data_IF_775883691347
#
_entry.id   IF_775883691347
#
_cell.length_a   1.000
_cell.length_b   1.000
_cell.length_c   1.000
_cell.angle_alpha   90.00
_cell.angle_beta   90.00
_cell.angle_gamma   90.00
#
_symmetry.space_group_name_H-M   'P 1'
#
loop_
_entity.id
_entity.type
_entity.pdbx_description
1 polymer ?
#
# COMPACT_ATOMS: atom_id res chain seq x y z
N UNK A 1 -14.08 -10.00 -22.53
CA UNK A 1 -13.43 -10.38 -21.42
C UNK A 1 -11.90 -9.52 -21.92
N UNK A 2 -12.03 -8.20 -21.12
CA UNK A 2 -10.47 -7.91 -21.17
C UNK A 2 -9.26 -8.87 -21.09
N UNK A 3 -8.25 -8.53 -21.34
CA UNK A 3 -6.83 -9.13 -20.85
C UNK A 3 -6.27 -8.92 -19.52
N UNK A 4 -5.93 -9.81 -19.20
CA UNK A 4 -5.28 -9.98 -17.93
C UNK A 4 -4.74 -8.78 -17.95
N UNK A 5 -5.01 -7.88 -16.56
CA UNK A 5 -4.17 -6.46 -15.97
C UNK A 5 -2.16 -6.98 -16.29
N UNK A 6 -2.02 -6.47 -16.84
CA UNK A 6 -0.34 -6.44 -16.27
C UNK A 6 0.06 -6.16 -14.93
N UNK A 7 0.57 -6.52 -14.47
CA UNK A 7 1.25 -5.65 -12.75
C UNK A 7 1.77 -4.69 -12.58
N UNK A 8 1.86 -3.83 -13.93
CA UNK A 8 2.28 -2.21 -13.75
C UNK A 8 0.69 -1.52 -13.77
N UNK A 9 -0.37 -2.12 -14.33
CA UNK A 9 -1.63 -1.20 -14.88
C UNK A 9 -2.25 -1.95 -13.61
N UNK A 10 -2.86 -2.90 -13.17
CA UNK A 10 -3.01 -3.27 -11.56
C UNK A 10 -2.49 -2.51 -10.77
N UNK A 11 -1.21 -2.12 -9.96
CA UNK A 11 -0.41 -1.47 -9.78
C UNK A 11 -1.08 0.21 -9.70
N UNK A 12 -0.74 0.89 -11.05
CA UNK A 12 -1.87 2.07 -11.49
C UNK A 12 -3.04 2.42 -10.95
N UNK A 13 -3.75 1.16 -11.41
CA UNK A 13 -4.97 1.13 -10.81
C UNK A 13 -5.29 1.23 -9.45
N UNK A 14 -4.13 0.55 -8.63
CA UNK A 14 -4.40 0.24 -7.33
C UNK A 14 -4.23 1.79 -6.79
N UNK A 15 -3.27 2.81 -6.96
CA UNK A 15 -2.95 3.93 -6.56
C UNK A 15 -4.25 4.96 -6.94
N UNK A 16 -5.07 4.86 -7.97
CA UNK A 16 -6.10 5.55 -8.32
C UNK A 16 -7.13 5.23 -7.24
N UNK A 17 -7.49 3.87 -6.70
CA UNK A 17 -8.52 3.39 -5.82
C UNK A 17 -7.98 4.25 -4.28
N UNK A 18 -6.90 4.28 -4.23
CA UNK A 18 -6.54 4.73 -2.70
C UNK A 18 -6.86 6.24 -2.74
N UNK A 19 -6.43 7.00 -3.68
CA UNK A 19 -6.78 8.24 -3.70
C UNK A 19 -8.27 8.76 -4.02
N UNK A 20 -8.91 7.52 -4.39
CA UNK A 20 -10.60 8.11 -4.59
C UNK A 20 -10.66 7.34 -3.07
N UNK A 21 -10.47 7.13 -2.30
CA UNK A 21 -10.26 6.10 -0.59
C UNK A 21 -11.71 5.25 -0.73
N UNK A 22 -11.12 4.39 -1.85
CA UNK A 22 -11.86 3.85 -2.54
C UNK A 22 -11.53 2.49 -1.89
N UNK A 23 -11.69 1.66 -0.51
CA UNK A 23 -10.76 0.94 0.20
C UNK A 23 -11.59 -0.50 -0.40
N UNK A 24 -12.73 -0.54 -0.33
CA UNK A 24 -13.84 -1.97 -0.91
C UNK A 24 -13.05 -1.91 -2.28
N UNK A 25 -12.99 -0.92 -2.68
CA UNK A 25 -12.68 -1.61 -4.50
C UNK A 25 -10.99 -2.17 -4.28
N UNK A 26 -9.93 -1.37 -3.75
CA UNK A 26 -8.92 -1.64 -3.13
C UNK A 26 -8.64 -3.11 -2.98
N UNK A 27 -9.38 -3.70 -2.10
CA UNK A 27 -9.01 -5.04 -1.47
C UNK A 27 -9.79 -5.92 -2.30
N UNK A 28 -10.74 -5.65 -3.57
CA UNK A 28 -11.16 -6.56 -3.99
C UNK A 28 -10.18 -7.06 -5.23
N UNK A 29 -9.03 -5.95 -5.23
CA UNK A 29 -7.80 -6.49 -6.47
C UNK A 29 -6.63 -7.78 -5.63
N UNK A 30 -7.12 -7.67 -4.84
CA UNK A 30 -6.61 -8.80 -3.93
C UNK A 30 -6.95 -9.98 -4.34
N UNK A 31 -5.81 -11.26 -3.98
CA UNK A 31 -6.50 -13.12 -4.41
C UNK A 31 -6.74 -12.97 -2.61
N UNK A 32 -7.60 -14.02 -2.61
CA UNK A 32 -7.91 -15.04 -1.42
C UNK A 32 -6.92 -15.08 0.03
N UNK A 33 -5.84 -15.55 -0.68
CA UNK A 33 -5.01 -15.59 0.68
C UNK A 33 -3.65 -14.85 0.17
N UNK A 34 -3.67 -13.63 -0.09
CA UNK A 34 -3.03 -12.77 -1.04
C UNK A 34 -1.88 -12.84 0.76
N UNK A 35 -0.77 -12.05 1.10
CA UNK A 35 0.09 -11.45 1.69
C UNK A 35 0.82 -10.27 1.74
N UNK A 36 0.32 -9.73 2.43
CA UNK A 36 1.50 -8.31 2.78
C UNK A 36 2.03 -8.13 4.13
N UNK A 37 3.16 -7.87 3.52
CA UNK A 37 4.38 -7.79 4.69
C UNK A 37 4.94 -6.34 4.89
N UNK A 38 5.35 -5.87 5.98
CA UNK A 38 6.00 -4.84 6.53
C UNK A 38 7.32 -5.03 6.91
N UNK A 39 8.63 -5.34 6.17
CA UNK A 39 9.80 -5.93 6.71
C UNK A 39 10.41 -4.79 7.09
N UNK A 40 10.25 -3.57 7.23
CA UNK A 40 10.78 -2.85 8.23
C UNK A 40 10.12 -1.81 9.47
N UNK A 41 9.08 -2.61 9.62
CA UNK A 41 7.80 -2.13 10.73
C UNK A 41 8.97 -2.42 11.84
N UNK A 42 8.58 -1.24 12.93
CA UNK A 42 8.94 -0.97 13.93
C UNK A 42 8.22 -1.88 15.57
N UNK A 43 9.00 -2.42 16.19
CA UNK A 43 8.43 -2.94 17.05
C UNK A 43 6.54 -2.47 17.76
N UNK A 44 6.10 -3.18 17.84
CA UNK A 44 4.51 -3.43 18.00
C UNK A 44 3.77 -2.54 16.74
N UNK A 45 4.51 -3.02 15.48
CA UNK A 45 3.76 -2.37 14.48
C UNK A 45 3.52 -3.72 13.69
N UNK A 46 2.54 -3.83 12.85
CA UNK A 46 1.94 -5.23 12.29
C UNK A 46 3.02 -5.47 11.13
N UNK A 47 3.88 -6.62 11.17
CA UNK A 47 4.91 -6.77 10.12
C UNK A 47 4.01 -7.82 8.78
N UNK A 48 2.96 -8.25 8.97
CA UNK A 48 2.79 -9.15 8.18
C UNK A 48 0.72 -9.37 8.51
N UNK A 49 0.37 -9.18 7.35
CA UNK A 49 -1.25 -9.51 7.21
C UNK A 49 -1.64 -10.27 6.33
N UNK A 50 -2.20 -11.56 6.79
CA UNK A 50 -2.61 -12.67 5.75
C UNK A 50 -3.85 -13.03 5.51
N UNK A 51 -3.72 -12.97 4.52
CA UNK A 51 -5.44 -12.71 3.36
C UNK A 51 -6.31 -11.68 3.65
N UNK A 52 -7.08 -11.82 2.43
CA UNK A 52 -7.77 -10.70 1.99
C UNK A 52 -8.45 -9.82 3.29
N UNK A 53 -9.21 -10.45 3.69
CA UNK A 53 -9.84 -10.48 4.99
C UNK A 53 -8.57 -9.41 6.48
N UNK A 54 -7.25 -9.80 6.23
CA UNK A 54 -6.70 -9.40 7.62
C UNK A 54 -6.02 -7.77 6.84
N UNK A 55 -5.73 -8.01 5.39
CA UNK A 55 -5.29 -7.04 4.80
C UNK A 55 -6.99 -5.97 4.89
N UNK A 56 -7.91 -6.18 4.67
CA UNK A 56 -8.94 -5.13 4.80
C UNK A 56 -9.18 -4.62 5.70
N UNK A 57 -9.09 -5.34 7.13
CA UNK A 57 -9.61 -4.73 8.17
C UNK A 57 -8.39 -3.82 8.55
N UNK A 58 -7.19 -4.18 8.23
CA UNK A 58 -6.07 -3.14 8.56
C UNK A 58 -6.23 -1.85 7.63
N UNK A 59 -6.41 -1.73 6.22
CA UNK A 59 -6.93 -0.86 5.39
C UNK A 59 -8.01 -0.14 5.45
N UNK A 60 -8.79 -0.80 6.13
CA UNK A 60 -10.29 0.18 6.72
C UNK A 60 -9.76 1.13 7.15
N UNK A 61 -9.73 1.36 8.19
CA UNK A 61 -9.35 3.11 8.74
C UNK A 61 -8.27 3.66 7.80
N UNK A 62 -7.79 3.64 7.07
CA UNK A 62 -6.40 4.23 6.48
C UNK A 62 -7.28 5.53 6.13
N UNK A 63 -8.37 5.86 5.59
CA UNK A 63 -8.76 7.03 5.23
C UNK A 63 -9.01 7.74 6.18
N UNK A 64 -9.61 6.88 7.36
CA UNK A 64 -9.64 8.06 8.25
C UNK A 64 -8.65 8.78 9.26
N UNK A 65 -7.47 8.27 8.87
CA UNK A 65 -6.15 8.90 9.27
C UNK A 65 -5.04 9.56 8.60
N UNK A 66 -5.05 9.49 7.00
CA UNK A 66 -4.29 10.10 5.74
C UNK A 66 -5.34 10.34 4.91
N UNK A 67 -5.13 11.71 4.57
CA UNK A 67 -5.72 12.20 3.22
C UNK A 67 -4.81 11.87 2.33
N UNK A 68 -4.88 11.14 1.45
CA UNK A 68 -3.79 10.99 0.14
C UNK A 68 -4.25 12.02 -0.59
N UNK A 69 -3.35 12.74 -0.91
CA UNK A 69 -3.69 13.42 -2.28
C UNK A 69 -3.09 13.35 -3.73
N UNK A 70 -1.98 12.77 -3.96
CA UNK A 70 -1.10 12.49 -4.96
C UNK A 70 -0.15 11.49 -4.42
N UNK A 71 0.53 11.01 -5.74
CA UNK A 71 1.36 10.04 -5.92
C UNK A 71 2.52 10.73 -6.83
N UNK A 72 3.36 11.74 -6.44
CA UNK A 72 4.05 12.52 -7.74
C UNK A 72 4.92 11.80 -8.39
N UNK A 73 5.58 11.15 -7.48
CA UNK A 73 6.56 10.20 -8.18
C UNK A 73 6.05 8.63 -8.33
N UNK A 74 6.83 8.16 -9.44
CA UNK A 74 6.08 6.56 -9.39
C UNK A 74 7.61 6.05 -10.22
N UNK A 75 8.07 5.32 -9.84
CA UNK A 75 8.43 4.79 -11.30
C UNK A 75 8.24 3.07 -10.65
N UNK A 76 8.08 2.26 -12.32
CA UNK A 76 7.64 0.41 -11.98
C UNK A 76 8.69 0.01 -12.70
N UNK A 77 9.25 -0.59 -11.93
CA UNK A 77 10.74 -1.53 -12.43
C UNK A 77 10.21 -3.33 -12.59
N UNK A 78 10.20 -3.76 -13.79
CA UNK A 78 9.58 -4.92 -14.37
C UNK A 78 11.11 -6.06 -13.96
N UNK A 79 11.06 -6.68 -12.90
CA UNK A 79 11.86 -7.60 -13.08
C UNK A 79 12.00 -9.17 -13.95
N UNK A 80 12.77 -9.74 -13.77
CA UNK A 80 13.12 -11.15 -14.38
C UNK A 80 11.86 -11.76 -14.27
N UNK A 81 11.40 -12.01 -13.50
CA UNK A 81 9.94 -12.61 -12.64
C UNK A 81 8.72 -11.83 -13.11
N UNK A 82 8.17 -11.95 -14.49
CA UNK A 82 7.18 -11.72 -15.34
C UNK A 82 6.02 -10.99 -13.91
N UNK A 83 5.53 -11.79 -13.28
CA UNK A 83 4.59 -11.42 -12.31
C UNK A 83 4.97 -10.69 -11.42
N UNK A 84 6.12 -10.11 -11.57
CA UNK A 84 6.94 -9.50 -10.01
C UNK A 84 7.22 -8.03 -10.48
N UNK A 85 6.76 -6.91 -9.99
CA UNK A 85 7.91 -5.76 -10.18
C UNK A 85 7.85 -4.95 -8.69
N UNK A 86 9.07 -4.30 -8.95
CA UNK A 86 9.31 -3.58 -7.81
C UNK A 86 8.71 -2.06 -8.16
N UNK A 87 8.43 -1.60 -7.34
CA UNK A 87 7.77 0.02 -7.41
C UNK A 87 8.73 1.04 -6.60
N UNK A 88 8.90 1.78 -6.82
CA UNK A 88 9.27 3.11 -6.06
C UNK A 88 8.25 3.97 -6.22
N UNK A 89 7.99 4.72 -4.81
CA UNK A 89 6.55 5.90 -5.01
C UNK A 89 7.02 6.49 -4.05
N UNK A 90 6.15 7.84 -4.14
CA UNK A 90 5.93 8.93 -2.48
C UNK A 90 4.14 8.92 -3.04
N UNK A 91 3.76 9.01 -1.53
CA UNK A 91 2.46 9.61 -1.38
C UNK A 91 2.91 11.06 -0.54
N UNK A 92 2.27 11.79 -1.09
CA UNK A 92 1.67 13.17 -0.27
C UNK A 92 0.37 12.92 -0.14
N UNK A 93 -0.20 14.28 1.48
CA UNK A 93 -0.99 14.71 1.61
C UNK A 93 -1.26 15.54 2.66
N UNK A 94 -2.30 14.93 3.74
CA UNK A 94 -1.78 15.54 4.94
C UNK A 94 -2.98 14.34 6.07
N UNK A 95 -2.03 14.20 7.33
CA UNK A 95 -2.67 13.79 8.44
C UNK A 95 -4.45 14.41 8.45
N UNK A 96 -5.01 13.28 8.44
CA UNK A 96 -6.76 13.89 9.01
C UNK A 96 -6.34 14.45 10.02
N UNK A 97 -5.94 14.05 11.54
CA UNK A 97 -6.16 14.22 12.83
C UNK A 97 -5.61 15.79 13.18
N UNK A 98 -4.35 16.00 12.89
CA UNK A 98 -3.29 17.38 13.01
C UNK A 98 -2.79 18.11 11.66
N UNK A 99 -4.11 17.22 10.85
CA UNK A 99 -3.46 18.50 9.07
C UNK A 99 -2.18 18.77 8.90
N UNK A 100 -1.01 17.79 9.64
CA UNK A 100 0.29 18.12 9.57
C UNK A 100 0.36 17.44 8.45
N UNK A 101 1.61 17.50 7.21
CA UNK A 101 1.94 17.35 5.90
C UNK A 101 1.96 15.70 6.10
N UNK A 102 1.50 14.79 5.09
CA UNK A 102 2.13 13.66 5.19
C UNK A 102 3.03 13.51 3.35
N UNK A 103 4.07 12.96 4.08
CA UNK A 103 5.17 12.86 2.82
C UNK A 103 5.81 11.72 2.96
N UNK A 104 5.97 10.34 2.42
CA UNK A 104 6.30 9.24 2.33
C UNK A 104 6.72 8.45 0.95
N UNK A 105 8.11 8.41 1.31
CA UNK A 105 8.55 7.20 0.12
C UNK A 105 8.61 6.02 0.34
N UNK A 106 8.38 5.31 -0.46
CA UNK A 106 8.40 3.47 -0.42
C UNK A 106 8.86 3.11 -1.25
N UNK A 107 9.41 1.73 -1.15
CA UNK A 107 9.33 0.67 -2.07
C UNK A 107 9.03 -0.86 -2.00
N UNK A 108 8.40 -0.85 -2.94
CA UNK A 108 6.94 -2.35 -2.63
C UNK A 108 7.49 -3.45 -4.14
N UNK A 109 7.66 -4.45 -2.99
CA UNK A 109 7.88 -5.56 -4.25
C UNK A 109 6.67 -6.12 -4.34
N UNK A 110 5.80 -6.15 -5.52
CA UNK A 110 4.70 -6.82 -5.77
C UNK A 110 4.23 -8.03 -6.87
N UNK A 111 4.04 -8.72 -6.88
CA UNK A 111 3.48 -10.41 -7.40
C UNK A 111 1.94 -10.15 -7.49
N UNK A 112 1.40 -10.17 -8.88
CA UNK A 112 0.73 -10.40 -9.46
C UNK A 112 0.21 -11.49 -10.02
N UNK A 113 -0.91 -12.22 -10.04
CA UNK A 113 -1.19 -13.73 -10.07
C UNK A 113 -2.61 -13.51 -11.13
N UNK A 114 -3.12 -14.01 -11.76
CA UNK A 114 -4.46 -13.93 -12.82
C UNK A 114 -4.98 -12.81 -12.25
N UNK A 115 -4.33 -11.39 -12.55
CA UNK A 115 -5.22 -10.64 -12.09
C UNK A 115 -5.41 -9.18 -10.79
N UNK A 116 -4.60 -10.43 -9.73
CA UNK A 116 -4.62 -10.36 -8.31
C UNK A 116 -3.09 -9.78 -7.68
N UNK A 117 -3.43 -9.04 -6.70
CA UNK A 117 -2.70 -9.07 -5.79
C UNK A 117 -1.96 -10.29 -5.20
N UNK A 118 -0.97 -11.07 -5.19
CA UNK A 118 -0.73 -12.38 -4.54
C UNK A 118 0.27 -11.95 -3.07
N UNK A 119 1.21 -11.46 -3.46
CA UNK A 119 2.14 -10.95 -2.68
C UNK A 119 2.58 -9.49 -3.10
N UNK A 120 2.75 -8.61 -1.29
CA UNK A 120 3.38 -7.30 -1.86
C UNK A 120 3.98 -6.83 -0.78
N UNK A 121 5.03 -6.52 -0.61
CA UNK A 121 6.07 -6.67 0.96
C UNK A 121 5.99 -4.66 0.25
N UNK A 122 6.29 -3.91 1.62
CA UNK A 122 6.10 -2.65 1.20
C UNK A 122 6.86 -1.96 2.50
N UNK A 123 7.81 -1.55 1.87
CA UNK A 123 9.26 -0.83 2.45
C UNK A 123 8.79 0.51 2.63
N UNK A 124 9.18 0.73 3.80
CA UNK A 124 8.98 2.58 4.20
C UNK A 124 9.50 2.47 5.71
N UNK A 125 10.15 4.40 5.80
CA UNK A 125 11.33 4.72 6.50
C UNK A 125 10.58 5.08 7.55
N UNK A 126 11.09 3.70 8.84
CA UNK A 126 10.00 3.87 10.10
C UNK A 126 11.09 5.06 11.01
N UNK A 127 11.74 5.46 10.61
CA UNK A 127 12.15 6.74 10.82
C UNK A 127 11.49 8.18 10.94
N UNK A 128 11.19 7.94 9.91
CA UNK A 128 10.07 9.02 9.42
C UNK A 128 8.99 8.78 10.53
N UNK A 129 8.04 8.01 11.01
CA UNK A 129 6.85 7.56 11.32
C UNK A 129 7.48 7.77 12.98
N UNK A 130 8.66 7.71 13.36
CA UNK A 130 9.03 8.22 14.43
C UNK A 130 9.34 9.67 14.89
N UNK A 131 9.59 9.68 13.89
CA UNK A 131 9.90 11.36 13.93
C UNK A 131 8.95 12.18 13.82
N UNK A 132 7.76 11.67 13.12
CA UNK A 132 6.46 12.27 13.36
C UNK A 132 5.53 12.12 14.45
N UNK A 133 6.13 11.20 15.05
CA UNK A 133 5.09 10.84 16.07
C UNK A 133 3.53 10.07 15.42
N UNK A 134 3.61 10.10 14.03
CA UNK A 134 2.49 9.25 13.63
C UNK A 134 2.56 7.76 13.61
N UNK A 135 1.40 7.83 14.04
CA UNK A 135 0.40 6.07 13.87
C UNK A 135 -0.20 6.19 12.52
N UNK A 136 0.85 5.20 11.42
CA UNK A 136 0.17 4.58 9.94
C UNK A 136 -0.55 3.24 10.31
N UNK A 137 -0.51 2.31 11.17
CA UNK A 137 -1.13 1.59 11.09
C UNK A 137 -3.15 1.75 11.49
N UNK A 138 -3.40 2.81 11.96
CA UNK A 138 -5.16 3.28 12.49
C UNK A 138 -5.35 2.74 13.72
N UNK A 139 -3.62 2.56 14.82
CA UNK A 139 -4.45 1.84 15.72
C UNK A 139 -3.99 2.95 16.55
N UNK A 140 -4.93 3.27 17.98
CA UNK A 140 -4.49 4.03 18.71
C UNK A 140 -3.43 3.57 20.17
N UNK A 141 -2.91 4.59 20.23
CA UNK A 141 -1.79 4.29 20.93
C UNK A 141 -2.03 4.77 22.56
#
# INVERSE_FOLDING_TARGET
MPAPTSPAELYRHSLRLLLDKDIPAWVALWAEDGLMEFPFAPDGWPRRLDGREGIAAYMRPYPDHIDLHDFPDLRIHQTIEPETIVVEMRGVGRMVETDAPFDMTYIAVVTVRDGRFTSYRDYWNPLAVQQSGTDFTGSNR
#
